data_IF_551436855278
#
_entry.id   IF_551436855278
#
_cell.length_a   1.000
_cell.length_b   1.000
_cell.length_c   1.000
_cell.angle_alpha   90.00
_cell.angle_beta   90.00
_cell.angle_gamma   90.00
#
_symmetry.space_group_name_H-M   'P 1'
#
loop_
_entity.id
_entity.type
_entity.pdbx_description
1 polymer ?
#
# COMPACT_ATOMS: atom_id res chain seq x y z
N UNK A 1 -11.02 -45.93 -28.43
CA UNK A 1 -12.04 -44.79 -27.67
C UNK A 1 -11.11 -44.21 -26.76
N UNK A 2 -11.73 -44.76 -25.54
CA UNK A 2 -11.62 -44.06 -24.28
C UNK A 2 -10.09 -43.44 -23.97
N UNK A 3 -8.95 -43.41 -24.20
CA UNK A 3 -7.54 -43.05 -24.18
C UNK A 3 -7.59 -41.46 -24.96
N UNK A 4 -8.34 -41.16 -26.47
CA UNK A 4 -8.16 -40.17 -27.07
C UNK A 4 -9.46 -39.18 -26.21
N UNK A 5 -10.20 -39.56 -25.99
CA UNK A 5 -11.16 -38.51 -24.38
C UNK A 5 -10.81 -38.31 -23.70
N UNK A 6 -9.73 -39.34 -23.03
CA UNK A 6 -8.90 -39.24 -21.85
C UNK A 6 -8.12 -38.08 -22.15
N UNK A 7 -7.41 -38.14 -23.14
CA UNK A 7 -6.17 -36.93 -23.38
C UNK A 7 -6.82 -35.70 -23.54
N UNK A 8 -7.67 -35.67 -24.57
CA UNK A 8 -8.78 -34.09 -24.72
C UNK A 8 -9.24 -33.56 -23.47
N UNK A 9 -9.79 -34.67 -22.52
CA UNK A 9 -10.08 -33.71 -21.17
C UNK A 9 -9.00 -33.15 -20.20
N UNK A 10 -8.02 -34.01 -20.23
CA UNK A 10 -6.60 -33.53 -19.65
C UNK A 10 -6.05 -32.44 -20.24
N UNK A 11 -5.97 -32.30 -21.34
CA UNK A 11 -5.55 -30.85 -21.85
C UNK A 11 -6.53 -29.67 -22.15
N UNK A 12 -7.83 -29.85 -22.25
CA UNK A 12 -9.01 -29.48 -21.57
C UNK A 12 -8.75 -28.69 -20.18
N UNK A 13 -8.60 -29.56 -19.12
CA UNK A 13 -8.30 -29.16 -18.00
C UNK A 13 -6.87 -28.28 -17.85
N UNK A 14 -5.90 -28.65 -18.12
CA UNK A 14 -4.34 -27.80 -18.48
C UNK A 14 -5.01 -26.35 -19.08
N UNK A 15 -5.44 -26.40 -20.16
CA UNK A 15 -5.98 -25.43 -20.52
C UNK A 15 -6.54 -24.09 -19.70
N UNK A 16 -7.77 -24.51 -19.11
CA UNK A 16 -8.65 -24.27 -17.77
C UNK A 16 -7.61 -23.60 -16.66
N UNK A 17 -6.67 -24.13 -16.34
CA UNK A 17 -5.64 -23.76 -15.61
C UNK A 17 -5.15 -22.58 -16.18
N UNK A 18 -4.43 -22.99 -16.94
CA UNK A 18 -3.49 -21.30 -17.53
C UNK A 18 -4.43 -20.45 -17.77
N UNK A 19 -5.50 -20.37 -18.61
CA UNK A 19 -6.77 -19.28 -18.25
C UNK A 19 -7.32 -18.89 -16.96
N UNK A 20 -7.20 -19.17 -15.85
CA UNK A 20 -7.06 -18.93 -14.34
C UNK A 20 -6.18 -18.61 -13.67
N UNK A 21 -4.88 -19.18 -14.05
CA UNK A 21 -3.86 -18.19 -13.74
C UNK A 21 -3.35 -16.66 -14.20
N UNK A 22 -3.85 -16.53 -15.52
CA UNK A 22 -3.55 -15.61 -16.27
C UNK A 22 -3.99 -14.60 -15.83
N UNK A 23 -5.33 -14.17 -15.15
CA UNK A 23 -6.15 -13.74 -14.16
C UNK A 23 -5.94 -13.26 -13.06
N UNK A 24 -5.14 -14.48 -12.57
CA UNK A 24 -4.84 -13.65 -11.25
C UNK A 24 -4.12 -12.64 -10.95
N UNK A 25 -2.78 -12.31 -11.78
CA UNK A 25 -1.98 -11.19 -11.91
C UNK A 25 -2.84 -9.33 -11.81
N UNK A 26 -4.17 -10.12 -13.25
CA UNK A 26 -4.66 -8.00 -13.22
C UNK A 26 -5.08 -7.92 -11.88
N UNK A 27 -5.80 -8.83 -10.62
CA UNK A 27 -6.69 -8.08 -9.84
C UNK A 27 -5.41 -7.22 -8.61
N UNK A 28 -4.76 -8.07 -8.63
CA UNK A 28 -3.52 -7.04 -7.89
C UNK A 28 -3.39 -6.01 -8.31
N UNK A 29 -2.38 -5.91 -10.01
CA UNK A 29 -2.10 -4.22 -10.41
C UNK A 29 -3.54 -3.40 -10.32
N UNK A 30 -4.78 -4.06 -10.48
CA UNK A 30 -5.93 -3.32 -9.99
C UNK A 30 -6.15 -2.63 -8.66
N UNK A 31 -5.99 -3.74 -7.91
CA UNK A 31 -6.00 -3.32 -6.39
C UNK A 31 -4.70 -2.21 -6.25
N UNK A 32 -3.56 -1.87 -6.84
CA UNK A 32 -2.17 -1.41 -6.18
C UNK A 32 -2.84 0.43 -6.77
N UNK A 33 -3.28 -0.17 -8.61
CA UNK A 33 -3.41 1.39 -9.05
C UNK A 33 -5.03 1.51 -8.30
N UNK A 34 -5.80 0.93 -7.74
CA UNK A 34 -6.84 2.13 -6.69
C UNK A 34 -6.19 2.57 -5.60
N UNK A 35 -5.73 2.11 -4.63
CA UNK A 35 -4.59 2.25 -3.88
C UNK A 35 -3.74 3.58 -3.91
N UNK A 36 -2.87 3.31 -4.90
CA UNK A 36 -2.23 4.24 -5.19
C UNK A 36 -2.90 5.67 -5.52
N UNK A 37 -3.80 5.68 -6.49
CA UNK A 37 -4.87 6.73 -7.06
C UNK A 37 -5.44 7.07 -5.67
N UNK A 38 -5.91 6.88 -4.81
CA UNK A 38 -7.23 7.29 -3.70
C UNK A 38 -5.64 8.12 -2.98
N UNK A 39 -5.01 7.44 -2.77
CA UNK A 39 -3.62 8.22 -1.81
C UNK A 39 -2.91 9.18 -2.51
N UNK A 40 -2.85 9.27 -3.54
CA UNK A 40 -2.24 10.52 -4.22
C UNK A 40 -3.50 11.76 -4.59
N UNK A 41 -4.47 11.47 -4.45
CA UNK A 41 -6.07 12.38 -4.83
C UNK A 41 -5.90 12.87 -3.36
N UNK A 42 -5.69 12.08 -2.70
CA UNK A 42 -6.17 13.03 -1.00
C UNK A 42 -5.01 13.31 -0.30
N UNK A 43 -3.66 13.02 -0.79
CA UNK A 43 -2.45 13.58 0.00
C UNK A 43 -2.74 15.14 0.25
N UNK A 44 -2.45 15.41 1.63
CA UNK A 44 -2.29 16.94 1.72
C UNK A 44 -0.93 16.98 2.41
N UNK A 45 -0.57 18.38 1.62
CA UNK A 45 0.78 18.82 1.57
C UNK A 45 0.58 19.91 2.71
N UNK A 46 -0.37 20.26 2.63
CA UNK A 46 -0.67 21.44 3.35
C UNK A 46 -1.04 21.75 4.96
N UNK A 47 -0.71 20.51 5.76
CA UNK A 47 -1.28 19.88 6.92
C UNK A 47 0.18 20.18 7.89
N UNK A 48 1.87 20.18 6.93
CA UNK A 48 3.29 20.45 7.71
C UNK A 48 3.67 21.61 7.50
N UNK A 49 2.44 22.67 7.42
CA UNK A 49 3.03 24.35 7.64
C UNK A 49 4.00 24.62 6.28
N UNK A 50 3.63 24.18 5.44
CA UNK A 50 4.92 24.42 4.15
C UNK A 50 5.98 23.70 4.19
N UNK A 51 6.69 23.29 5.44
CA UNK A 51 7.85 22.49 5.84
C UNK A 51 8.18 21.65 4.61
N UNK A 52 7.15 20.48 4.37
CA UNK A 52 7.66 19.65 2.72
C UNK A 52 8.07 20.39 1.59
N UNK A 53 8.68 20.29 1.37
CA UNK A 53 9.07 20.58 -0.40
C UNK A 53 8.68 19.65 -1.46
N UNK A 54 8.59 18.19 -1.22
CA UNK A 54 8.15 17.23 -2.41
C UNK A 54 7.85 15.91 -1.27
N UNK A 55 7.17 15.28 -2.11
CA UNK A 55 7.00 13.99 -1.13
C UNK A 55 6.44 12.77 -2.45
N UNK A 56 7.10 11.70 -2.37
CA UNK A 56 6.91 10.18 -3.03
C UNK A 56 6.00 8.97 -2.35
N UNK A 57 4.90 8.94 -2.63
CA UNK A 57 4.16 7.89 -2.12
C UNK A 57 3.80 6.82 -3.33
N UNK A 58 4.94 5.41 -2.88
CA UNK A 58 4.34 4.77 -3.92
C UNK A 58 3.88 2.70 -3.06
N UNK A 59 3.04 2.23 -3.88
CA UNK A 59 2.55 1.41 -3.77
C UNK A 59 2.60 0.17 -4.57
N UNK A 60 3.44 -0.84 -4.55
CA UNK A 60 3.68 -2.11 -5.59
C UNK A 60 2.71 -3.19 -5.78
N UNK A 61 2.99 -3.76 -6.45
CA UNK A 61 2.08 -4.95 -6.83
C UNK A 61 2.37 -6.07 -5.69
N UNK A 62 3.96 -6.10 -5.12
CA UNK A 62 4.57 -7.03 -4.53
C UNK A 62 4.31 -6.56 -3.26
N UNK A 63 3.69 -5.08 -3.28
CA UNK A 63 2.91 -5.37 -1.41
C UNK A 63 3.27 -4.39 -0.71
N UNK A 64 4.65 -3.84 -1.31
CA UNK A 64 5.30 -2.72 -0.56
C UNK A 64 4.45 -0.89 -0.68
N UNK A 65 4.70 -0.88 0.18
CA UNK A 65 3.97 0.37 0.14
C UNK A 65 4.99 1.08 1.08
N UNK A 66 5.58 2.50 0.24
CA UNK A 66 6.86 3.27 0.61
C UNK A 66 6.17 4.68 0.50
N UNK A 67 6.60 5.49 1.38
CA UNK A 67 6.59 6.85 1.85
C UNK A 67 7.77 8.05 1.96
N UNK A 68 8.13 8.83 1.38
CA UNK A 68 9.48 9.52 1.30
C UNK A 68 9.29 10.70 1.45
N UNK A 69 9.16 11.57 2.36
CA UNK A 69 9.43 12.86 2.40
C UNK A 69 11.09 13.90 2.50
N UNK A 70 10.54 15.06 1.30
CA UNK A 70 11.55 15.75 1.42
C UNK A 70 11.39 17.31 1.70
N UNK A 71 12.01 17.43 3.31
CA UNK A 71 11.92 18.58 3.88
C UNK A 71 12.98 20.06 3.58
N UNK A 72 11.85 21.16 3.39
CA UNK A 72 12.66 22.73 2.66
C UNK A 72 14.01 22.49 3.19
N UNK A 73 14.45 21.83 4.68
CA UNK A 73 15.60 22.10 5.35
C UNK A 73 16.61 21.45 4.62
N UNK A 74 16.50 20.49 3.93
CA UNK A 74 17.11 19.10 3.60
C UNK A 74 16.69 17.75 4.16
N UNK A 75 16.44 17.83 5.47
CA UNK A 75 15.69 17.07 6.02
C UNK A 75 15.38 15.51 5.02
N UNK A 76 15.09 14.70 4.76
CA UNK A 76 14.45 13.22 4.41
C UNK A 76 14.01 12.39 5.39
N UNK A 77 12.64 12.24 5.51
CA UNK A 77 12.23 11.07 6.21
C UNK A 77 11.43 10.11 4.95
N UNK A 78 12.02 8.80 5.05
CA UNK A 78 11.44 7.48 4.48
C UNK A 78 10.77 6.26 5.34
N UNK A 79 9.64 6.03 4.99
CA UNK A 79 8.78 4.73 5.61
C UNK A 79 8.81 3.61 4.50
N UNK A 80 8.98 2.55 4.92
CA UNK A 80 8.43 1.70 4.45
C UNK A 80 7.93 0.20 4.73
N UNK A 81 6.57 -0.45 4.28
CA UNK A 81 6.16 -1.85 5.07
C UNK A 81 6.30 -2.43 4.09
N UNK A 82 5.76 -3.88 4.49
CA UNK A 82 5.30 -4.74 3.50
C UNK A 82 4.35 -5.05 3.60
N UNK A 83 2.72 -4.57 2.74
CA UNK A 83 0.81 -5.05 2.83
C UNK A 83 1.07 -6.05 3.18
N UNK A 84 1.57 -7.25 3.26
CA UNK A 84 1.56 -8.63 3.83
C UNK A 84 1.57 -8.55 5.53
N UNK A 85 2.09 -7.68 6.12
CA UNK A 85 2.23 -7.30 7.46
C UNK A 85 1.32 -6.05 8.08
N UNK A 86 0.46 -5.70 7.02
CA UNK A 86 -1.33 -4.92 7.12
C UNK A 86 -1.87 -5.32 8.63
N UNK A 87 -2.34 -4.66 9.33
CA UNK A 87 -3.66 -5.43 10.24
C UNK A 87 -4.34 -4.52 10.14
N UNK A 88 -4.38 -3.07 10.42
CA UNK A 88 -5.76 -2.02 10.37
C UNK A 88 -5.57 -0.87 9.28
N UNK A 89 -6.66 -0.39 8.99
CA UNK A 89 -6.73 1.16 9.03
C UNK A 89 -7.07 2.05 10.50
N UNK A 90 -6.55 2.48 10.85
CA UNK A 90 -7.75 4.11 11.27
C UNK A 90 -7.16 5.50 10.61
N UNK A 91 -8.38 6.26 10.93
CA UNK A 91 -8.22 7.66 10.77
C UNK A 91 -8.26 8.00 11.80
N UNK A 92 -7.67 9.25 12.08
CA UNK A 92 -7.84 10.36 12.70
C UNK A 92 -8.34 11.79 11.88
N UNK A 93 -9.32 12.12 12.08
CA UNK A 93 -9.96 13.66 11.83
C UNK A 93 -11.09 13.81 11.27
N UNK A 94 -11.36 14.81 9.69
CA UNK A 94 -12.63 14.95 9.50
C UNK A 94 -13.04 14.88 7.78
N UNK A 95 -13.77 14.93 7.38
CA UNK A 95 -13.80 14.96 5.92
C UNK A 95 -13.22 15.67 5.23
N UNK A 96 -12.50 16.87 6.09
CA UNK A 96 -11.76 18.19 5.49
C UNK A 96 -10.34 17.65 5.36
N UNK A 97 -9.50 17.39 6.53
CA UNK A 97 -8.14 17.24 7.35
C UNK A 97 -8.27 15.95 8.00
N UNK A 98 -7.14 14.74 8.18
CA UNK A 98 -6.72 13.89 9.13
C UNK A 98 -6.11 12.93 8.42
N UNK A 99 -5.31 12.07 9.34
CA UNK A 99 -4.30 11.37 9.23
C UNK A 99 -4.89 10.10 9.38
N UNK A 100 -4.28 9.21 8.13
CA UNK A 100 -4.10 7.84 8.12
C UNK A 100 -3.31 7.47 8.32
N UNK A 101 -3.82 6.43 9.34
CA UNK A 101 -2.51 5.46 10.08
C UNK A 101 -3.07 3.64 9.42
N UNK A 102 -1.62 3.26 8.69
CA UNK A 102 -1.84 2.08 8.21
C UNK A 102 -0.79 1.23 8.99
N UNK A 103 -1.89 0.31 9.84
CA UNK A 103 -0.82 -0.38 10.98
C UNK A 103 -0.12 -1.65 10.17
N UNK A 104 0.51 -2.43 11.15
CA UNK A 104 1.65 -3.23 10.93
C UNK A 104 1.34 -4.46 12.35
N UNK A 105 1.40 -5.83 12.09
CA UNK A 105 1.15 -7.21 12.99
C UNK A 105 2.32 -6.74 14.18
N UNK A 106 3.21 -5.93 13.59
CA UNK A 106 4.59 -5.46 14.67
C UNK A 106 5.27 -4.74 14.32
N UNK A 107 6.32 -4.27 14.52
CA UNK A 107 7.44 -3.40 14.44
C UNK A 107 7.62 -3.45 12.95
N UNK A 108 6.84 -3.49 11.88
CA UNK A 108 7.76 -4.05 10.39
C UNK A 108 7.24 -2.57 9.38
N UNK A 109 7.22 -1.59 9.91
CA UNK A 109 7.80 -0.60 9.49
C UNK A 109 8.90 0.51 9.99
N UNK A 110 9.34 0.09 8.57
CA UNK A 110 11.36 1.04 8.66
C UNK A 110 10.71 2.29 8.27
N UNK A 111 11.66 3.19 9.65
CA UNK A 111 11.29 4.69 9.63
C UNK A 111 13.21 5.04 9.99
N UNK A 112 13.58 5.76 8.59
CA UNK A 112 14.72 6.38 8.75
C UNK A 112 14.26 7.95 8.45
N UNK A 113 15.34 8.58 9.04
CA UNK A 113 15.76 9.90 8.45
C UNK A 113 16.72 10.77 8.29
N UNK A 114 17.39 11.17 6.98
CA UNK A 114 18.75 11.90 6.87
C UNK A 114 18.73 13.08 7.01
N UNK A 115 19.74 13.97 7.10
CA UNK A 115 20.14 15.23 7.19
C UNK A 115 19.39 15.81 8.16
N UNK A 116 19.10 15.03 9.31
CA UNK A 116 18.26 15.74 10.34
C UNK A 116 19.25 16.13 11.31
N UNK A 117 19.36 17.72 11.12
CA UNK A 117 20.36 18.46 12.35
C UNK A 117 19.60 18.89 13.36
N UNK A 118 18.27 18.68 14.16
CA UNK A 118 17.64 18.43 15.26
C UNK A 118 17.95 17.20 16.34
N UNK A 119 17.53 15.74 15.82
CA UNK A 119 17.82 14.75 15.98
C UNK A 119 18.79 13.60 15.24
N UNK A 120 19.31 14.35 14.61
CA UNK A 120 20.33 13.35 13.96
C UNK A 120 20.09 12.69 13.23
N UNK A 121 20.18 11.47 12.06
CA UNK A 121 19.73 10.71 11.15
C UNK A 121 19.92 9.24 12.01
N UNK A 122 18.16 8.83 12.28
CA UNK A 122 17.23 7.85 12.93
C UNK A 122 17.49 6.67 11.92
N UNK A 123 17.38 5.67 12.07
CA UNK A 123 17.10 4.48 11.39
C UNK A 123 16.02 3.54 12.60
N UNK A 124 14.94 3.11 12.18
CA UNK A 124 13.90 2.31 13.70
C UNK A 124 13.07 1.64 12.76
N UNK A 125 12.54 1.06 13.76
CA UNK A 125 11.33 0.23 12.92
C UNK A 125 10.06 0.39 14.05
N UNK A 126 8.77 0.63 13.47
CA UNK A 126 7.10 1.49 14.40
C UNK A 126 6.62 0.32 13.91
N UNK A 127 5.44 0.60 14.25
CA UNK A 127 4.22 -0.24 14.33
C UNK A 127 2.86 0.24 12.79
N UNK A 128 3.67 1.62 12.92
CA UNK A 128 2.55 2.25 11.67
C UNK A 128 3.11 3.03 10.68
N UNK A 129 2.78 3.39 10.13
CA UNK A 129 2.50 4.61 8.77
C UNK A 129 1.57 5.70 8.78
N UNK A 130 2.32 6.75 9.09
CA UNK A 130 0.88 7.87 9.23
C UNK A 130 1.33 8.79 7.69
N UNK A 131 0.23 8.69 6.78
CA UNK A 131 0.15 9.63 5.80
C UNK A 131 -1.16 10.48 6.20
N UNK A 132 -1.14 11.81 5.63
CA UNK A 132 -2.25 13.12 6.05
C UNK A 132 -2.82 13.19 4.51
N UNK A 133 -3.76 13.62 4.59
CA UNK A 133 -5.03 13.27 3.78
C UNK A 133 -6.19 14.44 3.96
N UNK A 134 -6.58 14.77 3.00
CA UNK A 134 -7.76 15.74 2.82
C UNK A 134 -8.87 15.66 1.94
N UNK A 135 -10.12 16.09 2.40
CA UNK A 135 -11.10 16.16 1.30
C UNK A 135 -10.90 14.53 0.96
N UNK A 136 -11.48 13.57 1.73
CA UNK A 136 -12.13 12.16 1.75
C UNK A 136 -13.24 11.72 2.79
N UNK A 137 -14.02 11.24 1.32
CA UNK A 137 -15.07 11.10 1.87
C UNK A 137 -15.21 9.66 2.93
N UNK A 138 -16.55 9.60 4.07
CA UNK A 138 -15.93 7.99 4.68
C UNK A 138 -16.70 6.94 3.72
N UNK A 139 -16.75 7.48 2.55
CA UNK A 139 -17.12 5.67 1.63
C UNK A 139 -15.54 5.54 1.10
N UNK A 140 -14.99 6.36 0.28
CA UNK A 140 -13.87 6.43 -0.34
C UNK A 140 -12.73 6.06 1.16
N UNK A 141 -12.71 6.09 2.26
CA UNK A 141 -12.32 5.81 3.37
C UNK A 141 -12.12 4.36 3.42
N UNK A 142 -13.53 3.86 3.20
CA UNK A 142 -14.11 2.80 3.49
C UNK A 142 -13.77 1.78 2.63
N UNK A 143 -13.90 1.96 1.42
CA UNK A 143 -13.49 1.61 -0.35
C UNK A 143 -11.80 1.18 0.42
N UNK A 144 -11.00 2.53 0.91
CA UNK A 144 -9.65 2.34 0.40
C UNK A 144 -9.13 1.07 1.47
N UNK A 145 -10.03 0.72 2.81
CA UNK A 145 -9.57 -0.11 3.69
C UNK A 145 -10.06 -1.46 2.89
N UNK A 146 -11.09 -1.73 2.18
CA UNK A 146 -11.79 -2.77 1.75
C UNK A 146 -10.18 -3.41 0.69
N UNK A 147 -10.14 -2.25 -0.19
CA UNK A 147 -8.70 -2.85 -0.93
C UNK A 147 -7.55 -2.94 -0.63
N UNK A 148 -7.27 -2.32 0.63
CA UNK A 148 -6.14 -2.88 1.50
C UNK A 148 -6.46 -4.47 1.69
N UNK A 149 -7.45 -4.42 2.35
CA UNK A 149 -7.88 -6.31 2.95
C UNK A 149 -7.57 -6.96 2.06
N UNK A 150 -8.13 -6.56 0.74
CA UNK A 150 -8.07 -7.27 -0.36
C UNK A 150 -6.81 -7.32 -0.84
N UNK A 151 -5.77 -6.69 -1.01
CA UNK A 151 -4.19 -6.86 -1.13
C UNK A 151 -3.65 -7.74 -0.66
N UNK A 152 -3.77 -7.26 0.95
CA UNK A 152 -2.85 -8.25 1.98
C UNK A 152 -3.60 -10.03 1.83
N UNK A 153 -5.01 -10.50 1.87
CA UNK A 153 -5.20 -11.49 1.70
C UNK A 153 -5.00 -12.36 0.49
N UNK A 154 -4.52 -11.28 -0.85
CA UNK A 154 -3.86 -11.77 -2.04
C UNK A 154 -2.12 -12.09 -2.12
N UNK A 155 -1.45 -11.10 -1.30
CA UNK A 155 -0.35 -11.14 -0.94
C UNK A 155 0.07 -12.37 -0.25
N UNK A 156 -0.52 -12.66 1.14
CA UNK A 156 -0.56 -13.91 1.41
C UNK A 156 -0.82 -15.43 0.65
N UNK A 157 -1.86 -15.55 -0.51
CA UNK A 157 -1.81 -16.86 -1.16
C UNK A 157 -0.39 -16.92 -1.77
N UNK A 158 0.14 -15.60 -2.55
CA UNK A 158 1.47 -15.88 -3.37
C UNK A 158 2.34 -16.60 -2.55
N UNK A 159 2.35 -16.03 -1.13
CA UNK A 159 4.00 -16.74 -0.59
C UNK A 159 4.18 -18.06 -0.42
#
# INVERSE_FOLDING_TARGET
>A
MNKFTLSLKMSLLLLLCLVFMAFSTEILDEQTAYIQKKLAEHYDNGQEDQQIKRYELNVTNTGFCRYKRYFTSGKVEYFSFNLVKFRALDYYGTDKNGKLYLRTKGEDVIVQTYKDKDGGDVDSMATYMVIPLKNIEPQDLSDLSERLLKMNAQLLVQK
#
